data_IF_739296857633
#
_entry.id   IF_739296857633
#
_cell.length_a   1.000
_cell.length_b   1.000
_cell.length_c   1.000
_cell.angle_alpha   90.00
_cell.angle_beta   90.00
_cell.angle_gamma   90.00
#
_symmetry.space_group_name_H-M   'P 1'
#
loop_
_entity.id
_entity.type
_entity.pdbx_description
1 polymer ?
#
# COMPACT_ATOMS: atom_id res chain seq x y z
N UNK A 1 -32.73 17.21 -23.58
CA UNK A 1 -33.38 16.01 -21.98
C UNK A 1 -31.96 16.07 -21.44
N UNK A 2 -32.13 16.76 -20.11
CA UNK A 2 -30.78 16.54 -19.22
C UNK A 2 -31.44 15.44 -18.08
N UNK A 3 -30.01 14.56 -17.71
CA UNK A 3 -30.26 13.86 -16.48
C UNK A 3 -29.81 14.68 -14.87
N UNK A 4 -30.81 14.45 -14.32
CA UNK A 4 -30.99 15.29 -12.65
C UNK A 4 -29.64 14.56 -12.23
N UNK A 5 -29.41 15.88 -11.41
CA UNK A 5 -28.09 15.71 -10.52
C UNK A 5 -29.13 14.92 -9.22
N UNK A 6 -28.44 13.88 -8.66
CA UNK A 6 -28.96 12.89 -7.20
C UNK A 6 -27.58 13.46 -6.62
N UNK A 7 -27.79 14.33 -5.37
CA UNK A 7 -27.40 13.70 -4.52
C UNK A 7 -27.53 12.46 -3.34
N UNK A 8 -26.33 11.97 -3.13
CA UNK A 8 -26.64 10.71 -1.84
C UNK A 8 -26.99 11.48 -0.67
N UNK A 9 -28.09 10.90 -0.37
CA UNK A 9 -28.55 11.35 1.13
C UNK A 9 -28.25 10.58 1.92
N UNK A 10 -27.30 10.74 3.36
CA UNK A 10 -27.02 10.34 4.75
C UNK A 10 -28.53 10.32 5.12
N UNK A 11 -28.95 8.39 5.29
CA UNK A 11 -29.15 7.74 6.67
C UNK A 11 -30.26 6.96 6.43
N UNK A 12 -29.34 5.56 7.05
CA UNK A 12 -29.99 4.15 8.00
C UNK A 12 -31.09 3.13 7.09
N UNK A 13 -29.89 1.93 7.79
CA UNK A 13 -31.05 1.10 7.97
C UNK A 13 -31.84 0.02 7.52
N UNK A 14 -30.71 -1.10 7.38
CA UNK A 14 -31.46 -2.74 7.41
C UNK A 14 -31.81 -3.22 6.14
N UNK A 15 -31.07 -4.65 5.72
CA UNK A 15 -31.35 -5.63 4.82
C UNK A 15 -29.96 -6.49 4.99
N UNK A 16 -29.82 -7.17 5.59
CA UNK A 16 -29.09 -8.71 5.62
C UNK A 16 -28.93 -9.61 4.01
N UNK A 17 -27.74 -9.38 3.56
CA UNK A 17 -27.23 -10.30 2.59
C UNK A 17 -25.78 -10.96 3.06
N UNK A 18 -25.40 -11.70 3.45
CA UNK A 18 -24.29 -12.47 3.25
C UNK A 18 -23.69 -12.65 1.86
N UNK A 19 -22.46 -12.61 1.71
CA UNK A 19 -21.53 -12.60 0.77
C UNK A 19 -19.82 -12.26 0.93
N UNK A 20 -19.25 -13.45 1.22
CA UNK A 20 -17.90 -13.82 1.12
C UNK A 20 -16.82 -12.87 0.50
N UNK A 21 -16.17 -12.18 0.87
CA UNK A 21 -15.04 -11.94 -0.13
C UNK A 21 -14.09 -11.02 0.37
N UNK A 22 -12.60 -11.08 1.26
CA UNK A 22 -11.77 -9.93 1.58
C UNK A 22 -12.05 -8.93 2.52
N UNK A 23 -11.37 -9.33 3.72
CA UNK A 23 -11.56 -8.17 4.91
C UNK A 23 -10.02 -8.00 4.86
N UNK A 24 -9.36 -6.64 4.12
CA UNK A 24 -8.22 -5.64 4.61
C UNK A 24 -8.66 -5.32 6.41
N UNK A 25 -7.81 -6.31 7.40
CA UNK A 25 -8.16 -5.43 8.66
C UNK A 25 -7.30 -4.32 8.98
N UNK A 26 -7.70 -3.19 8.38
CA UNK A 26 -7.46 -1.77 9.51
C UNK A 26 -7.86 -2.11 10.62
N UNK A 27 -6.90 -2.33 11.65
CA UNK A 27 -7.75 -2.27 13.13
C UNK A 27 -7.44 -0.57 13.55
N UNK A 28 -8.47 -0.05 14.20
CA UNK A 28 -7.82 0.88 15.01
C UNK A 28 -6.95 0.25 16.63
N UNK A 29 -5.66 0.43 16.65
CA UNK A 29 -4.98 0.40 17.81
C UNK A 29 -5.14 1.72 19.20
N UNK A 30 -6.63 0.61 20.24
CA UNK A 30 -6.71 1.32 21.14
C UNK A 30 -7.15 0.35 21.88
N UNK A 31 -6.07 -0.57 22.39
CA UNK A 31 -6.43 -2.09 23.15
C UNK A 31 -6.60 -1.17 24.48
N UNK A 32 -7.77 -0.87 24.74
CA UNK A 32 -8.34 -0.77 26.66
C UNK A 32 -8.28 -2.11 27.09
N UNK A 33 -6.89 -1.92 27.97
CA UNK A 33 -6.19 -3.27 28.63
C UNK A 33 -7.89 -3.68 30.14
N UNK A 34 -8.58 -4.43 29.81
CA UNK A 34 -9.95 -4.87 30.34
C UNK A 34 -9.18 -6.38 31.32
N UNK A 35 -9.11 -5.67 33.15
CA UNK A 35 -8.87 -6.62 33.86
C UNK A 35 -9.24 -7.95 33.60
N UNK A 36 -7.95 -9.51 33.35
CA UNK A 36 -8.31 -10.17 33.88
C UNK A 36 -7.36 -11.22 34.89
N UNK A 37 -8.51 -10.72 36.31
CA UNK A 37 -7.81 -11.89 37.20
C UNK A 37 -7.93 -13.37 37.03
N UNK A 38 -6.64 -13.99 36.38
CA UNK A 38 -6.80 -15.43 35.96
C UNK A 38 -5.71 -15.78 37.13
N UNK A 39 -6.26 -16.27 38.29
CA UNK A 39 -5.01 -17.01 39.03
C UNK A 39 -4.64 -18.43 38.29
N UNK A 40 -3.72 -19.08 38.92
CA UNK A 40 -2.67 -20.23 38.53
C UNK A 40 -2.41 -20.41 37.84
N UNK A 41 -0.67 -20.20 37.82
CA UNK A 41 0.19 -21.40 37.72
C UNK A 41 1.34 -20.77 38.70
N UNK A 42 1.90 -21.81 39.56
CA UNK A 42 3.35 -22.24 40.40
C UNK A 42 4.15 -22.14 39.95
N UNK A 43 4.46 -20.95 39.35
CA UNK A 43 5.76 -20.77 39.13
C UNK A 43 6.72 -19.66 39.61
N UNK A 44 7.58 -19.65 40.41
CA UNK A 44 8.77 -18.80 41.15
C UNK A 44 9.08 -18.28 39.63
N UNK A 45 8.87 -16.91 38.97
CA UNK A 45 9.47 -16.21 38.20
C UNK A 45 10.49 -15.59 39.03
N UNK A 46 11.33 -15.30 39.04
CA UNK A 46 12.43 -14.42 39.99
C UNK A 46 12.22 -13.34 39.98
N UNK A 47 11.76 -13.23 41.05
CA UNK A 47 10.47 -11.58 41.43
C UNK A 47 12.24 -10.50 40.82
N UNK A 48 11.60 -9.93 39.99
CA UNK A 48 12.67 -8.80 39.90
C UNK A 48 12.36 -7.77 40.94
N UNK A 49 13.74 -7.70 41.64
CA UNK A 49 13.76 -6.52 42.86
C UNK A 49 14.24 -5.75 41.73
N UNK A 50 13.34 -4.71 41.73
CA UNK A 50 13.60 -3.72 41.50
C UNK A 50 14.40 -2.55 42.48
N UNK A 51 15.98 -3.00 42.49
CA UNK A 51 16.45 -2.14 43.53
C UNK A 51 16.39 -0.29 43.30
N UNK A 52 16.49 0.21 44.46
CA UNK A 52 16.39 1.73 44.28
C UNK A 52 17.58 2.02 44.20
N UNK A 53 17.87 3.36 43.92
CA UNK A 53 19.57 3.93 43.57
C UNK A 53 19.81 4.08 44.90
N UNK A 54 19.43 3.66 46.12
CA UNK A 54 19.73 3.90 47.69
C UNK A 54 20.68 2.40 47.48
N UNK A 55 19.99 1.65 47.24
CA UNK A 55 20.68 -0.03 47.07
C UNK A 55 21.31 -0.49 46.57
N UNK A 56 21.41 0.23 44.74
CA UNK A 56 22.47 -0.25 44.29
C UNK A 56 23.54 0.76 44.26
N UNK A 57 23.69 1.83 44.89
CA UNK A 57 24.76 2.66 45.79
C UNK A 57 25.58 1.66 46.40
N UNK A 58 24.86 1.78 47.80
CA UNK A 58 25.49 0.98 48.74
C UNK A 58 25.95 -0.52 48.46
N UNK A 59 25.68 -1.45 47.34
CA UNK A 59 25.88 -2.30 47.17
C UNK A 59 27.24 -2.10 46.23
N UNK A 60 27.68 -0.83 45.74
CA UNK A 60 29.07 -0.90 45.35
C UNK A 60 30.36 0.27 46.72
N UNK A 61 29.08 0.76 47.30
CA UNK A 61 29.95 1.41 48.66
C UNK A 61 30.42 1.12 49.35
N UNK A 62 29.98 -0.42 50.05
CA UNK A 62 30.14 -1.14 51.14
C UNK A 62 31.49 -1.85 51.43
N UNK A 63 32.23 -1.29 50.53
CA UNK A 63 33.62 -2.74 50.55
C UNK A 63 34.71 -1.28 50.48
N UNK A 64 34.32 0.00 50.56
CA UNK A 64 35.06 1.19 50.07
C UNK A 64 35.88 1.68 51.81
N UNK A 65 36.94 2.28 51.28
CA UNK A 65 38.05 2.19 52.51
C UNK A 65 37.29 2.70 53.85
N UNK A 66 38.00 2.52 54.88
CA UNK A 66 37.56 2.85 56.37
C UNK A 66 38.35 4.26 56.81
N UNK A 67 36.86 5.13 57.28
CA UNK A 67 37.81 6.61 57.73
C UNK A 67 38.91 6.68 58.99
N UNK A 68 38.98 5.63 59.38
CA UNK A 68 40.46 5.55 60.70
C UNK A 68 41.40 5.21 59.93
N UNK A 69 41.66 5.00 58.93
CA UNK A 69 42.72 4.48 58.18
C UNK A 69 43.73 6.28 57.91
N UNK A 70 42.65 7.23 57.59
CA UNK A 70 43.34 8.33 57.18
C UNK A 70 43.33 9.73 58.05
N UNK A 71 44.13 10.41 58.42
CA UNK A 71 44.85 11.74 58.90
C UNK A 71 43.82 12.84 58.58
N UNK A 72 43.16 12.74 57.51
CA UNK A 72 42.35 13.94 56.60
C UNK A 72 40.72 13.37 56.47
N UNK A 73 39.47 13.83 56.90
CA UNK A 73 38.51 13.71 56.26
C UNK A 73 38.40 13.34 54.66
N UNK A 74 38.64 15.13 54.16
CA UNK A 74 38.99 15.08 52.63
C UNK A 74 39.80 14.25 52.09
N UNK A 75 40.92 13.61 52.47
CA UNK A 75 41.85 12.50 52.16
C UNK A 75 41.03 11.77 51.64
N UNK A 76 40.00 10.75 52.48
CA UNK A 76 38.99 9.97 53.10
C UNK A 76 38.04 10.02 51.84
N UNK A 77 37.56 11.05 51.99
CA UNK A 77 36.06 11.40 50.53
C UNK A 77 37.01 11.33 49.21
N UNK A 78 37.99 11.37 49.10
CA UNK A 78 38.44 11.86 47.89
C UNK A 78 39.07 10.20 47.65
N UNK A 79 39.85 9.26 48.22
CA UNK A 79 40.32 8.35 47.98
C UNK A 79 39.04 6.92 48.02
N UNK A 80 37.97 7.50 48.75
CA UNK A 80 36.42 6.59 48.83
C UNK A 80 35.87 7.03 47.56
N UNK A 81 35.72 8.23 47.07
CA UNK A 81 35.07 8.41 45.80
C UNK A 81 35.94 7.81 44.38
N UNK A 82 37.06 7.96 44.38
CA UNK A 82 37.98 7.24 43.28
C UNK A 82 37.97 5.69 43.51
N UNK A 83 37.91 4.94 44.06
CA UNK A 83 37.52 3.39 44.41
C UNK A 83 36.19 3.35 43.92
N UNK A 84 34.97 3.74 44.45
CA UNK A 84 33.47 3.92 44.66
C UNK A 84 33.51 4.35 42.74
N UNK A 85 33.90 5.03 42.02
CA UNK A 85 34.26 5.52 40.49
C UNK A 85 34.93 4.64 39.71
N UNK A 86 35.91 4.10 40.62
CA UNK A 86 36.85 3.01 39.31
C UNK A 86 35.65 1.55 39.18
N UNK A 87 35.15 1.16 40.91
CA UNK A 87 34.24 -0.04 40.78
C UNK A 87 32.99 -0.08 39.57
N UNK A 88 32.47 1.04 39.81
CA UNK A 88 31.49 1.53 39.04
C UNK A 88 31.67 1.75 37.11
N UNK A 89 32.69 2.00 36.87
CA UNK A 89 33.38 1.78 36.02
C UNK A 89 33.59 0.56 35.30
N UNK A 90 33.73 -0.56 36.11
CA UNK A 90 34.00 -1.67 35.93
C UNK A 90 32.72 -2.48 35.78
N UNK A 91 31.30 -2.08 36.28
CA UNK A 91 30.05 -2.65 36.26
C UNK A 91 29.13 -1.62 35.27
N UNK A 92 29.59 -0.47 35.11
CA UNK A 92 28.87 -0.26 33.88
C UNK A 92 30.10 1.26 33.29
N UNK A 93 30.83 0.60 32.32
CA UNK A 93 31.57 1.93 31.51
C UNK A 93 31.47 3.44 31.20
N UNK A 94 32.10 4.10 31.23
CA UNK A 94 31.67 5.17 30.74
C UNK A 94 31.56 5.14 29.29
N UNK A 95 30.11 6.36 29.04
CA UNK A 95 30.01 6.40 27.24
C UNK A 95 29.93 7.56 26.88
N UNK A 96 30.46 7.50 25.88
CA UNK A 96 30.30 9.16 25.24
C UNK A 96 29.50 9.66 24.32
N UNK A 97 29.19 10.79 23.95
CA UNK A 97 28.66 11.28 23.01
C UNK A 97 29.11 11.01 21.74
N UNK A 98 28.64 11.44 20.52
CA UNK A 98 29.39 11.56 18.83
C UNK A 98 30.09 12.74 19.12
N UNK A 99 29.61 13.65 19.93
CA UNK A 99 30.53 15.00 20.18
C UNK A 99 32.03 15.13 20.56
N UNK A 100 32.30 13.89 21.60
CA UNK A 100 32.76 13.88 22.49
C UNK A 100 32.75 13.77 24.13
N UNK A 101 31.72 14.02 24.38
CA UNK A 101 30.92 14.34 26.01
C UNK A 101 30.90 13.26 26.47
N UNK A 102 31.07 13.39 27.59
CA UNK A 102 30.88 12.12 28.95
C UNK A 102 29.83 12.23 28.81
N UNK A 103 28.68 10.78 28.62
CA UNK A 103 27.15 10.92 28.89
C UNK A 103 27.04 10.50 29.83
N UNK A 104 25.73 11.30 31.10
CA UNK A 104 25.57 10.73 32.52
C UNK A 104 25.17 9.12 32.80
N UNK A 105 26.03 8.71 33.68
CA UNK A 105 25.50 7.32 33.84
C UNK A 105 24.92 7.35 35.18
N UNK A 106 23.77 6.62 34.94
CA UNK A 106 22.75 6.55 36.63
C UNK A 106 23.62 5.68 37.27
N UNK A 107 24.54 5.02 37.33
CA UNK A 107 24.93 4.01 38.28
C UNK A 107 26.02 5.33 39.10
N UNK A 108 27.31 5.76 38.22
CA UNK A 108 28.12 6.88 39.21
C UNK A 108 26.92 7.47 39.44
N UNK A 109 26.09 8.57 39.12
CA UNK A 109 24.83 9.73 40.29
C UNK A 109 24.67 8.88 40.96
N UNK A 110 24.06 8.00 40.70
CA UNK A 110 23.81 7.22 42.58
C UNK A 110 24.69 6.44 43.26
N UNK A 111 26.10 6.56 43.47
CA UNK A 111 26.94 6.27 43.79
C UNK A 111 27.83 7.53 44.13
N UNK A 112 27.42 8.83 43.63
CA UNK A 112 27.92 10.14 44.10
C UNK A 112 26.66 10.51 44.98
N UNK A 113 25.76 10.64 44.68
CA UNK A 113 24.38 10.66 45.83
C UNK A 113 24.61 10.35 47.13
N UNK A 114 24.88 9.02 47.39
CA UNK A 114 25.14 8.22 48.14
C UNK A 114 26.65 8.53 48.56
N UNK A 115 27.67 9.06 48.30
CA UNK A 115 29.01 9.08 49.23
C UNK A 115 29.07 10.44 50.11
N UNK A 116 27.75 11.61 48.97
CA UNK A 116 27.44 12.82 49.72
C UNK A 116 26.73 12.50 50.44
N UNK A 117 25.85 11.87 50.94
CA UNK A 117 25.18 11.34 52.26
C UNK A 117 26.26 10.96 53.58
N UNK A 118 26.80 10.03 52.79
CA UNK A 118 27.72 9.14 54.19
C UNK A 118 28.75 10.36 54.46
N UNK A 119 28.97 11.42 53.86
CA UNK A 119 30.61 12.55 54.22
C UNK A 119 29.55 13.11 55.17
N UNK A 120 28.01 13.61 54.99
CA UNK A 120 27.47 14.86 55.56
C UNK A 120 27.84 14.16 57.09
N UNK A 121 27.53 12.70 57.32
CA UNK A 121 27.34 12.31 58.65
C UNK A 121 29.16 12.52 59.37
N UNK A 122 29.80 12.72 58.69
CA UNK A 122 31.36 13.36 58.98
C UNK A 122 31.65 14.18 59.10
N UNK A 123 31.34 15.36 58.09
CA UNK A 123 31.36 16.64 58.17
C UNK A 123 30.67 17.21 59.14
N UNK A 124 30.32 16.55 60.50
CA UNK A 124 29.87 17.71 62.14
C UNK A 124 28.78 18.65 61.82
N UNK A 125 29.35 19.92 61.88
CA UNK A 125 28.41 21.19 62.08
C UNK A 125 27.47 21.31 60.19
N UNK A 126 28.50 20.59 59.28
CA UNK A 126 27.95 21.08 57.62
C UNK A 126 26.71 19.54 57.26
N UNK A 127 26.87 18.44 58.69
CA UNK A 127 26.34 17.49 58.15
C UNK A 127 24.59 18.24 57.67
N UNK A 128 23.96 18.87 57.86
CA UNK A 128 22.39 19.13 57.69
C UNK A 128 22.69 20.18 56.64
N UNK A 129 23.46 20.96 56.26
CA UNK A 129 23.65 21.78 55.15
C UNK A 129 23.82 20.65 53.70
N UNK A 130 24.79 19.19 54.27
CA UNK A 130 25.27 18.86 52.99
C UNK A 130 23.89 17.70 52.56
N UNK A 131 23.08 17.01 53.50
CA UNK A 131 22.13 16.21 53.57
C UNK A 131 21.16 17.03 53.02
N UNK A 132 20.98 18.78 53.09
CA UNK A 132 19.93 18.98 52.15
C UNK A 132 20.10 19.41 50.74
N UNK A 133 21.66 19.81 50.24
CA UNK A 133 21.77 19.71 49.57
C UNK A 133 21.49 18.46 48.23
N UNK A 134 22.33 17.15 48.90
CA UNK A 134 22.24 15.84 48.41
C UNK A 134 20.59 15.60 48.40
N UNK A 135 19.14 16.16 49.48
CA UNK A 135 18.26 15.68 48.50
C UNK A 135 17.13 16.39 47.42
N UNK A 136 17.86 17.78 47.35
CA UNK A 136 17.78 18.46 46.99
C UNK A 136 18.48 18.25 45.14
N UNK A 137 19.77 17.82 45.34
CA UNK A 137 20.52 17.06 43.99
C UNK A 137 19.50 16.02 43.74
N UNK A 138 19.09 15.05 44.57
CA UNK A 138 18.43 13.64 43.97
C UNK A 138 16.94 14.25 43.22
N UNK A 139 16.31 15.35 44.09
CA UNK A 139 14.61 15.77 43.61
C UNK A 139 15.12 16.25 42.07
N UNK A 140 16.39 17.19 41.93
CA UNK A 140 16.34 17.42 40.85
C UNK A 140 17.01 16.71 39.71
N UNK A 141 17.56 15.42 40.26
CA UNK A 141 18.11 14.85 38.79
C UNK A 141 17.11 13.66 38.68
N UNK A 142 16.42 13.23 39.76
CA UNK A 142 15.58 11.63 39.50
C UNK A 142 14.30 12.95 39.41
N UNK A 143 13.95 11.63 38.28
CA UNK A 143 12.01 12.39 38.16
C UNK A 143 11.18 12.10 39.45
N UNK A 144 10.48 12.71 39.40
CA UNK A 144 9.50 12.55 40.21
C UNK A 144 7.95 11.62 39.66
N UNK A 145 8.43 11.63 38.46
CA UNK A 145 7.47 10.99 37.51
C UNK A 145 7.73 9.45 37.13
N UNK A 146 7.22 8.79 37.41
CA UNK A 146 7.88 7.28 37.17
C UNK A 146 7.52 6.79 36.22
N UNK A 147 8.29 6.15 35.27
CA UNK A 147 8.10 5.22 33.75
C UNK A 147 8.63 3.87 34.15
N UNK A 148 7.20 3.06 34.09
CA UNK A 148 7.32 1.52 33.81
C UNK A 148 8.72 1.56 32.93
N UNK A 149 9.55 0.69 32.54
CA UNK A 149 10.78 0.38 31.76
C UNK A 149 10.02 -0.77 30.80
N UNK A 150 9.06 -1.83 31.27
CA UNK A 150 8.48 -2.92 31.00
C UNK A 150 6.96 -3.07 30.76
N UNK A 151 6.56 -2.09 30.99
CA UNK A 151 5.03 -2.33 31.27
C UNK A 151 4.29 -2.82 32.11
N UNK A 152 5.36 -3.34 33.42
CA UNK A 152 5.02 -4.25 34.49
C UNK A 152 4.63 -2.93 35.66
N UNK A 153 3.38 -3.16 36.20
CA UNK A 153 3.24 -2.48 37.43
C UNK A 153 4.60 -2.11 38.50
N UNK A 154 5.54 -1.93 38.20
CA UNK A 154 7.31 -1.57 38.82
C UNK A 154 7.56 -0.19 38.97
N UNK A 155 7.57 0.75 39.63
CA UNK A 155 7.85 2.23 39.63
C UNK A 155 9.16 2.33 40.03
N UNK A 156 10.28 2.34 38.73
CA UNK A 156 11.59 2.95 39.18
C UNK A 156 11.80 4.38 39.37
N UNK A 157 12.70 5.09 39.88
CA UNK A 157 13.35 6.46 40.05
C UNK A 157 14.08 6.44 38.82
N UNK A 158 13.87 7.31 37.79
CA UNK A 158 14.99 7.12 36.96
C UNK A 158 15.17 8.67 37.05
N UNK A 159 16.84 8.48 36.71
CA UNK A 159 17.37 9.93 36.42
C UNK A 159 17.13 10.17 35.05
N UNK A 160 16.32 11.56 34.79
CA UNK A 160 16.10 12.26 33.57
C UNK A 160 16.34 11.97 32.72
N UNK A 161 17.72 12.18 32.46
CA UNK A 161 18.72 11.45 31.60
C UNK A 161 18.36 10.10 31.18
N UNK A 162 18.38 9.29 31.43
CA UNK A 162 18.17 8.00 31.26
C UNK A 162 17.10 8.06 30.51
N UNK A 163 15.48 8.75 31.08
CA UNK A 163 14.27 8.95 29.99
C UNK A 163 14.75 9.75 28.50
N UNK A 164 15.73 10.54 29.00
CA UNK A 164 16.07 11.64 27.74
C UNK A 164 16.69 10.63 26.66
N UNK A 165 17.52 9.98 27.18
CA UNK A 165 18.07 8.78 26.42
C UNK A 165 17.39 7.75 25.39
N UNK A 166 16.30 7.29 26.49
CA UNK A 166 15.36 6.17 25.91
C UNK A 166 14.59 6.79 25.05
N UNK A 167 13.86 8.20 25.16
CA UNK A 167 12.97 9.21 24.15
C UNK A 167 13.82 9.00 22.76
N UNK A 168 15.12 9.61 22.96
CA UNK A 168 15.82 9.97 22.21
C UNK A 168 16.18 8.48 21.04
N UNK A 169 16.18 7.83 21.41
CA UNK A 169 16.41 5.97 20.65
C UNK A 169 15.06 6.15 20.41
N UNK A 170 14.11 5.93 20.96
CA UNK A 170 12.43 5.95 20.06
C UNK A 170 12.31 6.76 19.28
N UNK A 171 12.66 7.98 19.66
CA UNK A 171 12.10 8.98 18.35
C UNK A 171 12.90 8.83 17.03
N UNK A 172 14.37 8.25 17.14
CA UNK A 172 14.98 8.07 15.77
C UNK A 172 14.34 6.61 15.18
N UNK A 173 13.89 6.02 15.80
CA UNK A 173 12.83 4.78 15.31
C UNK A 173 11.85 5.12 14.83
N UNK A 174 11.22 6.04 15.47
CA UNK A 174 10.30 6.92 14.58
C UNK A 174 10.20 7.68 13.49
N UNK A 175 11.43 8.16 13.48
CA UNK A 175 11.90 9.09 12.46
C UNK A 175 12.16 8.20 10.99
N UNK A 176 13.05 6.78 11.33
CA UNK A 176 13.09 6.05 10.51
C UNK A 176 12.03 5.21 9.76
N UNK A 177 10.83 5.20 10.73
CA UNK A 177 9.85 4.79 10.10
C UNK A 177 9.23 5.44 9.34
N UNK A 178 8.94 6.72 9.43
CA UNK A 178 7.79 7.65 9.06
C UNK A 178 8.62 7.95 7.64
N UNK A 179 9.83 7.67 7.74
CA UNK A 179 10.70 8.18 6.26
C UNK A 179 10.58 6.89 5.09
N UNK A 180 10.21 5.93 5.73
CA UNK A 180 10.10 4.69 5.49
C UNK A 180 8.70 4.42 4.58
N UNK A 181 7.61 4.89 5.59
CA UNK A 181 6.47 4.90 5.27
C UNK A 181 6.09 6.28 4.14
N UNK A 182 6.76 7.17 4.20
CA UNK A 182 6.82 8.04 3.19
C UNK A 182 7.29 8.05 1.97
N UNK A 183 8.61 7.62 1.72
CA UNK A 183 8.94 6.76 0.40
C UNK A 183 8.15 5.73 -0.17
N UNK A 184 7.14 5.09 0.96
CA UNK A 184 6.21 3.43 0.13
C UNK A 184 5.12 4.58 0.28
N UNK A 185 4.44 5.48 0.67
CA UNK A 185 3.50 6.30 -0.45
C UNK A 185 3.95 6.79 -1.58
N UNK A 186 4.74 7.49 -1.49
CA UNK A 186 4.95 8.35 -3.09
C UNK A 186 5.38 6.92 -4.00
N UNK A 187 5.79 5.92 -4.13
CA UNK A 187 5.86 4.69 -4.58
C UNK A 187 4.46 4.26 -5.43
N UNK A 188 3.75 3.72 -4.12
CA UNK A 188 2.22 3.66 -4.62
C UNK A 188 1.16 4.98 -4.93
N UNK A 189 1.61 6.18 -4.53
CA UNK A 189 0.90 7.18 -5.60
C UNK A 189 1.44 7.27 -6.98
N UNK A 190 2.46 6.73 -7.91
CA UNK A 190 3.05 6.67 -8.56
C UNK A 190 2.45 5.91 -9.57
N UNK A 191 2.93 4.39 -8.51
CA UNK A 191 1.62 3.58 -9.32
C UNK A 191 0.41 3.44 -9.97
N UNK A 192 -0.56 4.39 -8.73
CA UNK A 192 -1.39 4.79 -9.02
C UNK A 192 -1.50 5.72 -10.15
N UNK A 193 -1.02 6.36 -10.35
CA UNK A 193 -0.87 7.66 -11.67
C UNK A 193 -0.27 6.49 -12.94
N UNK A 194 0.20 5.69 -12.99
CA UNK A 194 1.04 5.18 -14.54
C UNK A 194 -0.59 4.09 -14.37
N UNK A 195 -1.33 3.38 -13.17
CA UNK A 195 -2.36 2.49 -14.00
C UNK A 195 -3.78 3.73 -14.22
N UNK A 196 -3.98 4.39 -13.80
CA UNK A 196 -4.77 5.79 -14.36
C UNK A 196 -4.58 6.19 -15.81
N UNK A 197 -3.24 6.26 -16.27
CA UNK A 197 -2.89 6.71 -17.58
C UNK A 197 -3.49 5.49 -18.32
N UNK A 198 -2.74 4.44 -17.93
CA UNK A 198 -3.22 2.81 -18.71
C UNK A 198 -4.57 2.71 -18.89
N UNK A 199 -5.66 2.52 -17.67
CA UNK A 199 -6.99 2.76 -17.95
C UNK A 199 -7.54 3.92 -18.88
N UNK A 200 -6.73 5.01 -19.03
CA UNK A 200 -7.34 5.94 -19.90
C UNK A 200 -7.12 5.71 -21.37
N UNK A 201 -5.56 5.18 -21.29
CA UNK A 201 -5.91 4.77 -22.74
C UNK A 201 -6.26 3.48 -23.25
N UNK A 202 -6.71 2.31 -22.19
CA UNK A 202 -7.97 1.24 -22.63
C UNK A 202 -8.96 2.12 -23.32
N UNK A 203 -9.54 2.66 -22.56
CA UNK A 203 -10.98 3.33 -22.62
C UNK A 203 -10.97 4.01 -23.78
N UNK A 204 -9.72 5.23 -24.28
CA UNK A 204 -9.75 6.05 -25.42
C UNK A 204 -9.52 4.36 -26.42
N UNK A 205 -8.51 3.47 -26.58
CA UNK A 205 -8.81 2.28 -27.78
C UNK A 205 -10.31 1.12 -27.48
N UNK A 206 -11.05 1.01 -26.68
CA UNK A 206 -11.78 0.97 -26.63
C UNK A 206 -13.10 1.08 -27.69
N UNK A 207 -13.03 2.65 -26.77
CA UNK A 207 -13.92 3.74 -27.68
C UNK A 207 -13.72 3.43 -29.28
N UNK A 208 -12.23 3.42 -29.84
CA UNK A 208 -12.09 3.93 -30.82
C UNK A 208 -12.37 2.31 -31.97
N UNK A 209 -11.99 1.16 -30.97
CA UNK A 209 -12.72 -0.16 -31.65
C UNK A 209 -14.12 -0.26 -31.47
N UNK A 210 -14.71 0.24 -30.72
CA UNK A 210 -16.13 0.19 -30.98
C UNK A 210 -16.71 0.99 -31.77
N UNK A 211 -16.41 2.24 -32.76
CA UNK A 211 -16.73 3.53 -33.45
C UNK A 211 -15.94 2.23 -34.86
N UNK A 212 -14.86 1.99 -34.96
CA UNK A 212 -14.48 1.28 -35.59
C UNK A 212 -15.80 0.05 -35.90
N UNK A 213 -16.03 -0.65 -34.97
CA UNK A 213 -16.95 -2.24 -34.79
C UNK A 213 -18.68 -1.56 -35.98
N UNK A 214 -18.67 -0.15 -35.11
CA UNK A 214 -20.19 0.28 -36.15
C UNK A 214 -20.11 0.43 -37.39
N UNK A 215 -18.83 1.86 -37.67
CA UNK A 215 -18.88 1.81 -39.39
C UNK A 215 -18.58 0.56 -40.05
N UNK A 216 -18.05 -0.81 -39.43
CA UNK A 216 -18.01 -1.86 -40.32
C UNK A 216 -19.49 -2.78 -40.96
N UNK A 217 -20.04 -2.73 -39.55
CA UNK A 217 -21.32 -2.93 -39.25
C UNK A 217 -22.53 -2.29 -40.49
N UNK A 218 -22.23 -0.67 -40.72
CA UNK A 218 -22.99 0.33 -41.86
C UNK A 218 -22.00 -0.41 -42.61
N UNK A 219 -21.38 -0.55 -43.22
CA UNK A 219 -20.51 -1.16 -44.85
C UNK A 219 -21.02 -2.24 -44.53
N UNK A 220 -21.29 -3.44 -43.53
CA UNK A 220 -21.80 -4.85 -44.63
C UNK A 220 -23.67 -4.39 -44.42
N UNK A 221 -24.13 -3.27 -44.05
CA UNK A 221 -25.13 -3.61 -44.33
C UNK A 221 -25.51 -2.87 -45.54
N UNK A 222 -24.67 -1.85 -46.06
CA UNK A 222 -24.72 -1.31 -47.38
C UNK A 222 -24.63 -2.56 -48.93
N UNK A 223 -23.24 -3.08 -48.40
CA UNK A 223 -23.11 -4.47 -48.73
C UNK A 223 -24.21 -5.34 -49.32
N UNK A 224 -24.99 -5.71 -47.64
CA UNK A 224 -25.79 -7.12 -47.76
C UNK A 224 -27.04 -6.34 -48.89
N UNK A 225 -27.33 -4.86 -48.77
CA UNK A 225 -28.59 -4.19 -49.63
C UNK A 225 -28.24 -4.07 -51.07
N UNK A 226 -26.76 -3.96 -51.63
CA UNK A 226 -26.05 -3.89 -52.72
C UNK A 226 -26.15 -5.19 -52.91
N UNK A 227 -25.65 -6.37 -52.38
CA UNK A 227 -26.19 -7.75 -53.41
C UNK A 227 -27.64 -8.19 -52.91
N UNK A 228 -28.41 -7.70 -52.04
CA UNK A 228 -30.01 -8.15 -52.48
C UNK A 228 -30.96 -7.20 -53.59
N UNK A 229 -29.93 -6.25 -54.38
CA UNK A 229 -31.07 -5.63 -55.31
C UNK A 229 -29.63 -6.00 -56.60
N UNK A 230 -28.62 -6.31 -56.36
CA UNK A 230 -27.94 -6.81 -57.56
C UNK A 230 -28.57 -8.30 -58.13
N UNK A 231 -29.12 -8.84 -57.08
CA UNK A 231 -29.61 -10.56 -57.28
C UNK A 231 -30.57 -10.93 -57.70
N UNK A 232 -31.88 -9.10 -57.81
CA UNK A 232 -33.42 -8.99 -58.03
C UNK A 232 -33.19 -8.55 -59.62
N UNK A 233 -32.12 -7.65 -59.86
CA UNK A 233 -31.69 -7.63 -61.23
C UNK A 233 -31.04 -8.62 -62.32
N UNK A 234 -30.28 -9.41 -61.60
CA UNK A 234 -30.07 -10.87 -62.28
C UNK A 234 -31.51 -11.72 -62.33
N UNK A 235 -32.56 -11.58 -61.90
CA UNK A 235 -33.56 -12.40 -61.74
C UNK A 235 -34.31 -11.58 -63.04
N UNK A 236 -34.38 -10.50 -62.96
CA UNK A 236 -35.96 -9.68 -63.83
C UNK A 236 -34.54 -9.92 -65.38
N UNK A 237 -33.36 -9.64 -65.00
CA UNK A 237 -32.59 -9.88 -66.55
C UNK A 237 -32.38 -11.59 -67.43
N UNK A 238 -32.66 -12.31 -65.85
CA UNK A 238 -32.98 -13.69 -66.42
C UNK A 238 -34.13 -13.96 -67.23
N UNK A 239 -35.31 -13.32 -66.72
CA UNK A 239 -36.79 -13.25 -67.07
C UNK A 239 -37.09 -12.52 -68.54
N UNK A 240 -36.40 -11.45 -68.78
CA UNK A 240 -36.19 -11.06 -69.93
C UNK A 240 -35.46 -11.51 -70.97
N UNK A 241 -34.24 -11.99 -70.66
CA UNK A 241 -33.39 -12.64 -71.77
C UNK A 241 -34.81 -14.24 -72.19
N UNK A 242 -35.09 -14.73 -71.22
CA UNK A 242 -36.20 -15.81 -71.69
C UNK A 242 -37.39 -15.68 -72.50
N UNK A 243 -37.85 -14.06 -72.02
CA UNK A 243 -38.86 -13.37 -73.16
C UNK A 243 -38.25 -13.14 -74.55
N UNK A 244 -36.94 -12.71 -74.49
CA UNK A 244 -36.41 -12.48 -75.71
C UNK A 244 -36.02 -13.52 -76.91
N UNK A 245 -35.40 -14.04 -76.04
CA UNK A 245 -34.90 -15.60 -76.51
C UNK A 245 -36.61 -16.68 -77.61
N UNK A 246 -37.33 -16.57 -76.67
CA UNK A 246 -38.92 -16.43 -77.38
C UNK A 246 -39.44 -16.06 -78.04
N UNK A 247 -39.60 -14.47 -78.63
CA UNK A 247 -39.54 -13.48 -79.17
C UNK A 247 -38.63 -13.40 -80.51
N UNK A 248 -37.43 -14.04 -79.99
CA UNK A 248 -36.37 -14.40 -81.57
C UNK A 248 -35.88 -15.56 -82.24
N UNK A 249 -37.23 -16.86 -81.19
CA UNK A 249 -37.21 -18.13 -81.80
C UNK A 249 -38.70 -17.73 -82.42
N UNK A 250 -39.94 -17.22 -82.59
CA UNK A 250 -41.11 -17.06 -83.17
C UNK A 250 -40.87 -16.21 -84.54
N UNK A 251 -39.63 -15.08 -84.03
CA UNK A 251 -38.83 -14.21 -85.11
C UNK A 251 -38.52 -15.14 -86.42
N UNK A 252 -37.55 -16.32 -85.40
CA UNK A 252 -37.04 -16.96 -86.89
C UNK A 252 -37.52 -18.10 -87.75
N UNK A 253 -38.89 -18.43 -86.98
CA UNK A 253 -39.57 -19.66 -87.40
C UNK A 253 -40.79 -18.41 -88.24
N UNK A 254 -41.14 -17.17 -88.00
CA UNK A 254 -41.54 -16.25 -89.02
C UNK A 254 -40.97 -16.27 -90.50
N UNK A 255 -39.60 -16.11 -89.89
CA UNK A 255 -38.75 -15.91 -91.21
C UNK A 255 -38.27 -16.96 -91.76
N UNK A 256 -37.90 -18.12 -91.38
CA UNK A 256 -38.56 -19.70 -91.77
C UNK A 256 -39.43 -19.65 -93.22
N UNK A 257 -40.95 -19.54 -92.61
CA UNK A 257 -42.14 -19.32 -92.98
C UNK A 257 -42.05 -18.82 -94.09
N UNK A 258 -41.54 -17.47 -93.98
CA UNK A 258 -41.69 -16.45 -94.98
C UNK A 258 -40.63 -16.88 -96.30
N UNK A 259 -39.34 -17.13 -96.12
CA UNK A 259 -38.36 -18.30 -96.57
C UNK A 259 -38.62 -19.13 -97.17
N UNK A 260 -39.66 -19.88 -97.04
CA UNK A 260 -40.28 -21.37 -97.30
C UNK A 260 -41.06 -21.11 -98.32
N UNK A 261 -41.87 -19.60 -98.25
CA UNK A 261 -43.00 -19.13 -98.91
C UNK A 261 -42.58 -18.75 -100.05
N UNK A 262 -41.17 -18.09 -100.66
CA UNK A 262 -40.86 -17.38 -101.38
C UNK A 262 -40.33 -18.44 -102.44
N UNK A 263 -39.18 -19.15 -101.38
CA UNK A 263 -38.69 -20.68 -102.28
C UNK A 263 -40.16 -21.28 -102.76
N UNK A 264 -40.91 -21.83 -102.40
CA UNK A 264 -42.45 -22.05 -103.05
C UNK A 264 -42.73 -21.74 -104.27
N UNK A 265 -42.36 -20.41 -103.82
CA UNK A 265 -42.68 -19.18 -105.57
C UNK A 265 -42.06 -19.23 -106.27
N UNK A 266 -40.35 -19.55 -106.18
CA UNK A 266 -39.31 -19.63 -106.96
C UNK A 266 -39.34 -20.57 -108.24
N UNK A 267 -39.98 -21.68 -106.91
CA UNK A 267 -40.23 -23.05 -108.10
C UNK A 267 -41.43 -23.12 -108.38
N UNK A 268 -42.32 -22.76 -108.17
CA UNK A 268 -43.46 -22.37 -109.42
C UNK A 268 -42.90 -21.25 -110.19
N UNK A 269 -41.88 -20.59 -110.28
CA UNK A 269 -41.06 -19.58 -111.37
C UNK A 269 -40.42 -20.71 -112.55
N UNK A 270 -39.94 -21.56 -112.33
CA UNK A 270 -39.32 -22.93 -112.63
C UNK A 270 -39.61 -23.68 -114.07
N UNK A 271 -40.28 -23.20 -115.07
CA UNK A 271 -40.76 -23.83 -116.78
C UNK A 271 -41.20 -25.09 -115.97
N UNK A 272 -42.56 -25.69 -116.44
CA UNK A 272 -43.02 -26.48 -117.74
C UNK A 272 -42.50 -26.44 -119.08
N UNK A 273 -41.00 -27.42 -119.42
CA UNK A 273 -41.21 -27.31 -120.87
C UNK A 273 -42.42 -27.87 -121.65
N UNK A 274 -42.58 -27.59 -123.07
CA UNK A 274 -43.58 -28.12 -123.69
C UNK A 274 -42.71 -28.12 -125.53
N UNK A 275 -41.70 -29.11 -125.62
CA UNK A 275 -41.53 -29.19 -126.80
C UNK A 275 -42.45 -30.31 -126.88
N UNK A 276 -43.01 -30.62 -128.01
CA UNK A 276 -43.36 -31.31 -129.41
C UNK A 276 -44.30 -30.64 -130.35
N UNK A 277 -43.77 -30.73 -131.51
CA UNK A 277 -44.53 -31.02 -132.47
C UNK A 277 -44.38 -30.86 -134.07
N UNK A 278 -43.81 -32.24 -134.55
CA UNK A 278 -43.65 -32.68 -135.56
C UNK A 278 -43.26 -32.59 -136.48
N UNK A 279 -41.85 -33.56 -137.44
CA UNK A 279 -42.31 -34.63 -138.29
C UNK A 279 -42.30 -33.99 -139.45
N UNK A 280 -41.69 -34.59 -140.99
CA UNK A 280 -40.86 -35.43 -140.69
C UNK A 280 -39.92 -34.93 -141.34
#
# INVERSE_FOLDING_TARGET
MLPKILQPSLTGSNGVENRSGSQTKYSPFIRSFKDTTAADDAGVRPGFEVKDWEAQARDITTESASSEKFKSLALHAEVKLAEALERCNRVHPTVYSSEGEERPNKLRTAVSCQLLGEFAELCGPFAQVLRHIRDELVKAIYSSVCASERGLLVFDQLPWFNVAERLEKENEVLRAERSRFEAMLQEQQAMIMRIEEQVGAYQRATAAAQQEAMSLRSRLDTVVASEESARLEARTGREELKRLRKEWMRLRDELEAERSAHNSIKVGAGQPGLGRGCHP
#
